data_IF_239567689942
#
_entry.id   IF_239567689942
#
_cell.length_a   1.000
_cell.length_b   1.000
_cell.length_c   1.000
_cell.angle_alpha   90.00
_cell.angle_beta   90.00
_cell.angle_gamma   90.00
#
_symmetry.space_group_name_H-M   'P 1'
#
loop_
_entity.id
_entity.type
_entity.pdbx_description
1 polymer ?
#
# COMPACT_ATOMS: atom_id res chain seq x y z
N UNK A 1 -2.83 -13.42 18.01
CA UNK A 1 -2.96 -12.14 17.00
C UNK A 1 -2.40 -11.66 16.74
N UNK A 2 -1.37 -11.21 15.57
CA UNK A 2 0.03 -10.36 15.50
C UNK A 2 -0.62 -9.22 15.30
N UNK A 3 -1.74 -8.29 16.53
CA UNK A 3 -1.94 -7.10 16.21
C UNK A 3 -0.81 -6.02 15.88
N UNK A 4 -0.10 -6.26 14.83
CA UNK A 4 1.17 -4.85 14.72
C UNK A 4 0.04 -3.55 14.17
N UNK A 5 0.56 -2.62 15.05
CA UNK A 5 0.10 -1.75 14.31
C UNK A 5 0.18 -1.42 12.96
N UNK A 6 0.01 -0.51 11.92
CA UNK A 6 -0.34 -0.47 10.57
C UNK A 6 1.03 0.60 10.03
N UNK A 7 1.47 0.42 9.14
CA UNK A 7 2.30 1.29 8.18
C UNK A 7 1.70 1.70 6.87
N UNK A 8 1.26 2.35 6.22
CA UNK A 8 0.77 2.73 4.64
C UNK A 8 1.92 3.49 4.17
N UNK A 9 2.33 2.85 2.97
CA UNK A 9 3.44 3.34 2.31
C UNK A 9 2.77 3.40 0.92
N UNK A 10 1.78 4.91 0.68
CA UNK A 10 1.54 5.24 -0.27
C UNK A 10 2.18 5.69 -1.56
N UNK A 11 2.48 4.86 -2.84
CA UNK A 11 2.73 5.31 -3.89
C UNK A 11 1.92 5.79 -5.21
N UNK A 12 2.02 7.18 -5.45
CA UNK A 12 0.80 8.33 -5.79
C UNK A 12 1.92 9.45 -6.32
N UNK A 13 1.83 9.36 -7.43
CA UNK A 13 2.63 10.31 -8.27
C UNK A 13 1.67 11.81 -7.90
N UNK A 14 0.02 11.70 -7.58
CA UNK A 14 -0.75 12.85 -7.77
C UNK A 14 -0.84 12.62 -6.05
N UNK A 15 0.08 14.31 -5.66
CA UNK A 15 -0.14 14.87 -4.22
C UNK A 15 -1.29 14.78 -3.73
N UNK A 16 -2.58 15.11 -4.43
CA UNK A 16 -4.25 15.87 -3.87
C UNK A 16 -4.73 14.06 -4.16
N UNK A 17 -4.46 13.25 -4.73
CA UNK A 17 -5.06 11.45 -4.57
C UNK A 17 -4.39 10.69 -3.56
N UNK A 18 -2.74 11.32 -3.12
CA UNK A 18 -2.09 10.89 -1.82
C UNK A 18 -2.79 11.24 -0.85
N UNK A 19 -3.06 12.65 -0.63
CA UNK A 19 -3.57 13.33 0.46
C UNK A 19 -4.75 12.56 0.61
N UNK A 20 -6.22 12.52 -0.06
CA UNK A 20 -7.33 12.17 0.00
C UNK A 20 -7.17 10.69 0.48
N UNK A 21 -6.77 9.41 0.02
CA UNK A 21 -6.08 8.73 0.89
C UNK A 21 -5.48 8.36 2.41
N UNK A 22 -4.59 9.27 2.38
CA UNK A 22 -3.87 9.75 3.91
C UNK A 22 -4.94 9.74 4.74
N UNK A 23 -5.93 10.64 4.07
CA UNK A 23 -7.00 11.46 5.15
C UNK A 23 -8.05 10.11 5.38
N UNK A 24 -8.51 9.80 4.51
CA UNK A 24 -9.53 8.34 4.41
C UNK A 24 -8.88 7.15 5.58
N UNK A 25 -7.50 6.85 5.17
CA UNK A 25 -7.23 5.75 6.59
C UNK A 25 -6.71 6.10 7.60
N UNK A 26 -6.46 8.11 7.95
CA UNK A 26 -6.02 8.51 9.70
C UNK A 26 -7.46 8.52 9.92
N UNK A 27 -8.73 7.58 9.32
CA UNK A 27 -10.20 8.15 10.43
C UNK A 27 -10.32 6.79 11.36
N UNK A 28 -8.54 5.32 11.10
CA UNK A 28 -8.85 4.51 11.55
C UNK A 28 -7.87 4.63 12.54
N UNK A 29 -8.47 4.69 13.75
CA UNK A 29 -7.71 4.80 15.69
C UNK A 29 -7.26 3.57 15.85
N UNK A 30 -5.82 3.69 16.07
CA UNK A 30 -4.63 2.66 16.75
C UNK A 30 -3.68 4.10 15.59
N UNK A 31 -2.26 3.15 15.83
CA UNK A 31 -0.77 3.77 16.14
C UNK A 31 -0.59 3.29 14.19
N UNK A 32 -1.16 4.29 13.11
CA UNK A 32 -1.38 3.77 11.84
C UNK A 32 -0.35 4.98 11.45
N UNK A 33 1.00 4.56 10.95
CA UNK A 33 1.66 5.46 10.20
C UNK A 33 1.92 5.34 8.71
N UNK A 34 1.33 6.75 8.07
CA UNK A 34 1.09 7.43 6.73
C UNK A 34 2.38 8.00 6.34
N UNK A 35 2.97 7.01 5.18
CA UNK A 35 4.24 7.78 4.36
C UNK A 35 3.44 7.74 3.05
N UNK A 36 3.99 9.15 2.42
CA UNK A 36 3.94 9.29 0.62
C UNK A 36 4.97 8.88 0.04
N UNK A 37 4.98 9.04 -0.96
CA UNK A 37 5.83 8.67 -2.26
C UNK A 37 5.51 8.88 -3.79
N UNK A 38 5.96 9.82 -4.14
CA UNK A 38 5.88 10.04 -5.37
C UNK A 38 6.47 9.03 -6.77
N UNK A 39 7.54 8.34 -6.56
CA UNK A 39 7.78 7.46 -7.46
C UNK A 39 8.68 6.01 -6.62
N UNK A 40 8.94 4.66 -7.62
CA UNK A 40 9.42 4.23 -6.50
C UNK A 40 10.78 3.96 -6.86
N UNK A 41 11.43 5.06 -7.33
CA UNK A 41 13.05 5.63 -6.90
C UNK A 41 12.87 6.24 -5.94
N UNK A 42 12.18 7.09 -5.45
CA UNK A 42 12.41 7.57 -3.84
C UNK A 42 11.96 6.64 -2.69
N UNK A 43 10.64 5.38 -3.40
CA UNK A 43 10.60 4.85 -1.98
C UNK A 43 12.18 3.82 -2.26
N UNK A 44 12.46 3.74 -2.93
CA UNK A 44 14.04 2.56 -2.93
C UNK A 44 14.95 3.62 -1.85
N UNK A 45 15.12 5.33 -2.10
CA UNK A 45 16.06 5.35 -1.50
C UNK A 45 15.16 5.72 0.32
N UNK A 46 14.08 5.96 0.59
CA UNK A 46 13.53 6.13 1.77
C UNK A 46 12.97 4.97 2.35
N UNK A 47 12.49 4.00 1.55
CA UNK A 47 11.98 2.51 2.32
C UNK A 47 12.73 2.14 3.48
N UNK A 48 14.17 2.37 3.57
CA UNK A 48 14.85 1.53 4.92
C UNK A 48 14.34 2.66 6.23
N UNK A 49 14.32 3.68 5.53
CA UNK A 49 14.50 4.41 7.30
C UNK A 49 12.68 4.95 7.46
N UNK A 50 11.63 4.20 6.75
CA UNK A 50 10.11 4.08 6.51
C UNK A 50 9.37 3.12 7.22
N UNK A 51 10.32 1.86 6.81
CA UNK A 51 9.90 0.37 7.42
C UNK A 51 10.23 0.40 8.73
N UNK A 52 9.30 0.04 10.14
CA UNK A 52 9.26 -0.72 10.98
C UNK A 52 8.89 -1.70 11.35
N UNK A 53 10.29 -2.40 11.89
CA UNK A 53 9.66 -4.51 11.91
C UNK A 53 8.37 -4.27 13.12
N UNK A 54 8.29 -3.14 13.90
CA UNK A 54 7.17 -3.19 14.90
C UNK A 54 5.76 -3.05 14.20
N UNK A 55 5.62 -2.66 13.00
CA UNK A 55 4.46 -2.27 12.15
C UNK A 55 4.04 -3.37 10.70
N UNK A 56 3.09 -3.51 10.78
CA UNK A 56 2.89 -3.97 9.46
C UNK A 56 2.56 -3.74 8.50
N UNK A 57 4.19 -3.29 7.43
CA UNK A 57 4.18 -2.03 6.14
C UNK A 57 3.46 -2.68 4.98
N UNK A 58 2.64 -1.67 4.60
CA UNK A 58 1.78 -2.05 3.41
C UNK A 58 2.19 -1.21 2.44
N UNK A 59 2.30 -1.36 0.97
CA UNK A 59 2.77 -0.90 0.19
C UNK A 59 1.23 -0.44 -0.53
N UNK A 60 1.03 0.59 -1.01
CA UNK A 60 -0.32 1.19 -1.65
C UNK A 60 0.14 1.49 -3.26
N UNK A 61 -0.04 1.58 -4.18
CA UNK A 61 0.20 2.23 -5.28
C UNK A 61 -1.07 1.64 -6.26
N UNK A 62 -0.89 2.31 -7.52
CA UNK A 62 -1.88 2.05 -8.86
C UNK A 62 -1.45 2.22 -10.25
N UNK A 63 0.06 1.64 -9.99
CA UNK A 63 0.46 0.85 -10.94
C UNK A 63 0.06 -0.85 -11.63
N UNK A 64 0.29 -1.24 -12.57
CA UNK A 64 -0.07 -1.82 -12.78
C UNK A 64 0.71 -3.17 -12.36
N UNK A 65 0.16 -4.03 -12.87
CA UNK A 65 1.31 -5.50 -12.19
C UNK A 65 2.38 -5.25 -13.43
N UNK A 66 2.21 -4.80 -14.16
CA UNK A 66 3.37 -4.74 -15.09
C UNK A 66 4.60 -4.36 -15.06
N UNK A 67 4.17 -2.36 -14.28
CA UNK A 67 4.68 -1.75 -14.23
C UNK A 67 5.60 -1.91 -12.62
N UNK A 68 4.50 -2.33 -11.74
CA UNK A 68 5.37 -2.82 -10.27
C UNK A 68 6.73 -4.06 -10.66
N UNK A 69 6.39 -4.92 -11.99
CA UNK A 69 7.25 -5.80 -12.20
C UNK A 69 8.37 -5.34 -12.68
N UNK A 70 8.46 -4.88 -13.41
CA UNK A 70 9.31 -3.75 -14.22
C UNK A 70 10.48 -2.65 -13.85
N UNK A 71 9.54 -2.34 -12.39
CA UNK A 71 10.45 -1.24 -11.80
C UNK A 71 10.96 -1.70 -10.59
N UNK A 72 10.94 -3.28 -10.21
CA UNK A 72 11.31 -3.47 -9.18
C UNK A 72 10.63 -3.71 -8.16
N UNK A 73 9.51 -2.81 -8.31
CA UNK A 73 8.88 -2.53 -6.73
C UNK A 73 8.36 -3.58 -5.83
N UNK A 74 8.22 -4.95 -6.70
CA UNK A 74 7.96 -6.38 -5.83
C UNK A 74 8.53 -6.68 -5.32
N UNK A 75 10.27 -6.95 -6.12
CA UNK A 75 11.42 -7.25 -5.16
C UNK A 75 12.12 -6.56 -3.86
N UNK A 76 11.75 -5.02 -4.24
CA UNK A 76 11.65 -3.98 -3.15
C UNK A 76 11.04 -4.60 -1.94
N UNK A 77 9.35 -3.98 -2.13
CA UNK A 77 8.52 -4.54 -0.80
C UNK A 77 8.55 -6.39 -0.72
N UNK A 78 8.76 -7.23 -1.11
CA UNK A 78 9.35 -8.56 -0.48
C UNK A 78 10.58 -8.57 0.55
N UNK A 79 11.56 -7.98 -0.04
CA UNK A 79 13.00 -8.02 0.33
C UNK A 79 12.34 -6.88 1.97
N UNK A 80 11.38 -6.02 1.83
CA UNK A 80 11.44 -5.15 3.37
C UNK A 80 10.29 -6.05 3.85
N UNK A 81 9.87 -7.31 3.67
CA UNK A 81 8.32 -7.99 4.19
C UNK A 81 7.26 -6.63 4.27
N UNK A 82 7.30 -6.12 2.97
CA UNK A 82 6.04 -5.44 3.00
C UNK A 82 4.72 -6.44 2.22
N UNK A 83 3.63 -5.88 2.41
CA UNK A 83 2.52 -6.90 1.45
C UNK A 83 2.22 -5.53 0.43
N UNK A 84 1.57 -5.72 -0.45
CA UNK A 84 1.51 -4.78 -1.95
C UNK A 84 0.16 -4.84 -1.99
N UNK A 85 -1.04 -3.52 -1.88
CA UNK A 85 -1.90 -3.54 -1.92
C UNK A 85 -2.09 -2.50 -4.08
N UNK A 86 -2.95 -3.28 -4.71
CA UNK A 86 -2.89 -2.42 -5.78
C UNK A 86 -4.17 -1.93 -6.19
N UNK A 87 -4.56 -0.56 -6.21
CA UNK A 87 -5.87 0.00 -6.77
C UNK A 87 -6.04 -0.52 -7.40
N UNK A 88 -7.56 -0.64 -7.90
CA UNK A 88 -7.94 -1.82 -9.46
C UNK A 88 -7.65 -0.28 -10.42
N UNK A 89 -7.54 -0.76 -11.25
CA UNK A 89 -7.48 0.03 -12.87
C UNK A 89 -7.62 -0.96 -14.03
N UNK A 90 -6.52 -1.51 -14.73
CA UNK A 90 -6.04 -1.96 -15.70
C UNK A 90 -6.10 -3.35 -15.44
N UNK A 91 -5.26 -4.04 -14.27
CA UNK A 91 -5.34 -5.29 -13.72
C UNK A 91 -6.66 -5.95 -13.65
N UNK A 92 -7.26 -7.22 -13.37
CA UNK A 92 -8.09 -7.63 -12.56
C UNK A 92 -7.67 -7.93 -11.64
N UNK A 93 -8.54 -7.88 -11.02
CA UNK A 93 -8.30 -8.79 -9.28
C UNK A 93 -7.79 -9.94 -9.22
N UNK A 94 -7.91 -10.74 -10.45
CA UNK A 94 -7.42 -12.00 -10.57
C UNK A 94 -5.68 -12.05 -11.11
N UNK A 95 -5.59 -11.33 -11.67
CA UNK A 95 -4.39 -11.17 -12.07
C UNK A 95 -3.08 -10.38 -10.82
N UNK A 96 -3.73 -9.48 -9.97
CA UNK A 96 -2.85 -8.91 -8.61
C UNK A 96 -2.98 -10.19 -7.55
N UNK A 97 -4.09 -10.82 -7.28
CA UNK A 97 -4.19 -12.24 -6.72
C UNK A 97 -3.13 -12.87 -6.68
N UNK A 98 -2.87 -13.62 -8.18
CA UNK A 98 -1.92 -14.21 -8.51
C UNK A 98 -0.62 -14.35 -8.29
N UNK A 99 -0.19 -12.77 -7.96
CA UNK A 99 0.49 -12.43 -7.32
C UNK A 99 1.09 -12.30 -6.12
N UNK A 100 0.23 -13.08 -5.23
CA UNK A 100 -0.37 -12.38 -3.93
C UNK A 100 -0.32 -11.70 -3.26
N UNK A 101 -0.86 -10.26 -4.03
CA UNK A 101 -1.18 -8.94 -3.54
C UNK A 101 -2.66 -8.93 -3.15
N UNK A 102 -2.91 -7.54 -2.69
CA UNK A 102 -4.16 -7.15 -2.71
C UNK A 102 -4.58 -6.09 -3.43
N UNK A 103 -6.11 -6.13 -3.95
CA UNK A 103 -6.98 -5.34 -4.27
C UNK A 103 -7.41 -4.45 -3.65
N UNK A 104 -7.69 -3.06 -4.43
CA UNK A 104 -8.33 -2.26 -3.37
C UNK A 104 -9.27 -1.14 -4.61
N UNK A 105 -10.96 -1.09 -4.40
CA UNK A 105 -11.52 -0.84 -5.70
C UNK A 105 -11.23 0.50 -5.77
N UNK A 106 -11.44 1.01 -7.11
CA UNK A 106 -11.15 2.53 -7.04
C UNK A 106 -12.57 2.83 -8.44
N UNK A 107 -12.72 4.33 -7.80
CA UNK A 107 -12.87 4.85 -6.60
C UNK A 107 -13.69 4.35 -5.37
N UNK A 108 -12.24 4.60 -4.36
CA UNK A 108 -12.68 4.22 -2.91
C UNK A 108 -14.12 4.40 -2.29
N UNK A 109 -14.67 4.31 -1.03
CA UNK A 109 -15.26 4.66 -0.16
C UNK A 109 -14.51 4.34 1.11
N UNK A 110 -14.96 5.14 2.07
CA UNK A 110 -14.51 4.74 3.70
C UNK A 110 -14.99 3.10 3.79
N UNK A 111 -15.78 2.78 3.54
CA UNK A 111 -15.82 1.88 4.06
C UNK A 111 -14.94 0.16 3.16
N UNK A 112 -14.58 0.91 1.83
CA UNK A 112 -13.26 -0.03 1.42
C UNK A 112 -11.96 0.14 1.86
N UNK A 113 -11.61 0.90 2.48
CA UNK A 113 -10.46 1.66 3.53
C UNK A 113 -11.08 0.49 4.83
N UNK A 114 -12.14 0.67 5.55
CA UNK A 114 -12.35 -0.16 6.61
C UNK A 114 -11.97 -1.36 6.53
N UNK A 115 -13.01 -2.31 5.37
CA UNK A 115 -12.44 -3.65 4.81
C UNK A 115 -10.65 -4.01 4.27
N UNK A 116 -10.24 -2.85 4.11
CA UNK A 116 -8.95 -3.06 3.57
C UNK A 116 -7.86 -3.27 5.21
N UNK A 117 -8.44 -2.00 6.03
CA UNK A 117 -7.72 -2.07 7.23
C UNK A 117 -7.73 -3.60 7.98
N UNK A 118 -8.76 -3.73 8.47
CA UNK A 118 -9.48 -5.18 8.86
C UNK A 118 -8.38 -6.10 8.40
N UNK A 119 -8.22 -6.84 6.98
CA UNK A 119 -7.88 -7.68 6.19
C UNK A 119 -6.28 -7.63 6.44
N UNK A 120 -5.71 -6.53 6.64
CA UNK A 120 -4.61 -6.05 6.80
C UNK A 120 -3.91 -6.62 8.63
N UNK A 121 -4.83 -6.88 9.37
CA UNK A 121 -4.89 -7.12 11.17
C UNK A 121 -5.27 -8.59 11.04
N UNK A 122 -5.64 -9.28 9.93
CA UNK A 122 -6.35 -11.12 10.48
C UNK A 122 -4.91 -11.13 9.59
#
# INVERSE_FOLDING_TARGET
MDTRPLNFLILEKDSFIAMDMMQGLSFYEGDCRLHHFHSVDEMHQRLPATVDRQHHNIVVTKLSVAEIDASGLAQLAQHHGCDVVVREGIDSTSSVQARGWHSLAAPFSQQDLSVLVNRMHA
#
